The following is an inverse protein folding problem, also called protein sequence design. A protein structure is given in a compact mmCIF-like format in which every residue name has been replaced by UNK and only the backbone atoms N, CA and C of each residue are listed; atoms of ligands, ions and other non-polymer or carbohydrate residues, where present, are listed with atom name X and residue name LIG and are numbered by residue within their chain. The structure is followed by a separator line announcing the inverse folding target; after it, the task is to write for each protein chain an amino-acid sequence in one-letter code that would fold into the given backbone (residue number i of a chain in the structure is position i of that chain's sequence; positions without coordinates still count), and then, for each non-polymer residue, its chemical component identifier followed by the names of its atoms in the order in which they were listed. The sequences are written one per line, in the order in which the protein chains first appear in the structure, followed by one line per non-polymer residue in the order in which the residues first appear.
data_IF_517460152734
#
_entry.id   IF_517460152734
#
_cell.length_a   1.000
_cell.length_b   1.000
_cell.length_c   1.000
_cell.angle_alpha   90.00
_cell.angle_beta   90.00
_cell.angle_gamma   90.00
#
_symmetry.space_group_name_H-M   'P 1'
#
loop_
_entity.id
_entity.type
_entity.pdbx_description
1 polymer ?
#
# COMPACT_ATOMS: atom_id res chain seq x y z
N UNK A 1 35.62 -2.93 20.45
CA UNK A 1 35.76 -2.50 19.08
C UNK A 1 35.05 -1.67 18.26
N UNK A 2 34.80 -0.77 18.48
CA UNK A 2 33.59 0.05 18.11
C UNK A 2 33.59 0.54 16.52
N UNK A 3 32.99 -0.21 15.69
CA UNK A 3 32.50 -0.59 14.63
C UNK A 3 32.48 0.99 14.01
N UNK A 4 33.39 1.32 13.03
CA UNK A 4 33.24 2.44 12.00
C UNK A 4 31.98 2.76 11.75
N UNK A 5 31.51 3.94 12.82
CA UNK A 5 30.49 4.99 12.07
C UNK A 5 30.35 5.22 10.64
N UNK A 6 29.95 4.91 9.25
CA UNK A 6 29.57 4.80 8.38
C UNK A 6 30.13 6.36 8.04
N UNK A 7 31.23 6.14 7.14
CA UNK A 7 31.77 7.61 6.04
C UNK A 7 30.44 7.69 5.30
N UNK A 8 29.46 8.74 5.93
CA UNK A 8 28.51 8.81 4.96
C UNK A 8 28.34 9.70 4.30
N UNK A 9 29.10 9.39 2.89
CA UNK A 9 29.46 10.46 1.82
C UNK A 9 28.49 10.79 1.30
N UNK A 10 28.21 12.58 0.83
CA UNK A 10 27.04 12.42 0.05
C UNK A 10 26.86 11.84 -1.31
N UNK A 11 27.86 11.08 -1.83
CA UNK A 11 28.10 10.14 -2.76
C UNK A 11 27.07 8.78 -2.74
N UNK A 12 27.11 8.23 -1.30
CA UNK A 12 26.41 7.19 -1.05
C UNK A 12 25.23 7.22 -0.57
N UNK A 13 24.80 8.34 -0.07
CA UNK A 13 23.21 8.94 -0.19
C UNK A 13 22.79 9.45 -1.49
N UNK A 14 23.56 10.18 -2.49
CA UNK A 14 23.16 10.18 -4.01
C UNK A 14 22.89 8.84 -4.69
N UNK A 15 23.76 7.97 -4.72
CA UNK A 15 23.26 6.23 -5.37
C UNK A 15 22.34 5.61 -4.93
N UNK A 16 22.29 5.52 -3.15
CA UNK A 16 21.09 5.44 -2.28
C UNK A 16 19.48 5.84 -2.85
N UNK A 17 19.87 7.45 -3.25
CA UNK A 17 18.60 7.45 -3.38
C UNK A 17 18.04 6.66 -5.48
N UNK A 18 19.20 6.94 -5.97
CA UNK A 18 18.64 7.04 -7.28
C UNK A 18 18.39 4.80 -7.54
N UNK A 19 18.85 4.04 -6.48
CA UNK A 19 18.54 2.81 -6.63
C UNK A 19 17.68 2.60 -5.72
N UNK A 20 17.12 3.30 -4.49
CA UNK A 20 15.87 3.21 -3.66
C UNK A 20 14.60 3.95 -5.22
N UNK A 21 15.03 4.94 -5.71
CA UNK A 21 14.19 5.44 -7.20
C UNK A 21 13.71 3.77 -8.22
N UNK A 22 15.08 3.37 -8.54
CA UNK A 22 14.96 2.04 -9.51
C UNK A 22 14.51 0.84 -9.07
N UNK A 23 14.11 0.41 -7.78
CA UNK A 23 13.65 -0.67 -6.97
C UNK A 23 11.98 -0.13 -6.83
N UNK A 24 11.69 1.41 -6.14
CA UNK A 24 10.28 1.45 -5.77
C UNK A 24 9.31 1.75 -7.01
N UNK A 25 10.10 2.89 -8.05
CA UNK A 25 9.00 3.06 -8.91
C UNK A 25 8.48 2.35 -9.52
N UNK A 26 9.17 0.97 -10.08
CA UNK A 26 9.16 0.42 -11.14
C UNK A 26 7.84 -0.98 -10.28
N UNK A 27 8.06 -1.13 -8.90
CA UNK A 27 7.38 -1.84 -8.49
C UNK A 27 6.18 -1.04 -7.96
N UNK A 28 5.85 0.22 -7.61
CA UNK A 28 4.96 1.08 -7.81
C UNK A 28 4.14 0.93 -9.39
N UNK A 29 4.47 1.34 -10.12
CA UNK A 29 4.03 1.15 -11.63
C UNK A 29 3.50 -0.16 -11.91
N UNK A 30 4.24 -1.40 -11.08
CA UNK A 30 3.39 -2.48 -11.65
C UNK A 30 1.59 -2.92 -10.57
N UNK A 31 1.49 -3.08 -11.15
CA UNK A 31 -0.13 -3.38 -10.90
C UNK A 31 -0.42 -4.32 -9.85
N UNK A 32 0.22 -5.51 -10.43
CA UNK A 32 0.57 -6.58 -9.61
C UNK A 32 1.54 -7.22 -8.94
N UNK A 33 2.99 -5.88 -8.40
CA UNK A 33 4.00 -5.86 -7.77
C UNK A 33 3.43 -4.69 -6.30
N UNK A 34 3.01 -5.80 -5.57
CA UNK A 34 3.21 -5.62 -3.93
C UNK A 34 4.27 -4.77 -3.15
N UNK A 35 4.34 -3.90 -2.91
CA UNK A 35 5.79 -3.29 -2.16
C UNK A 35 5.29 -4.13 -0.94
N UNK A 36 6.57 -5.14 -0.51
CA UNK A 36 6.85 -6.02 0.49
C UNK A 36 7.80 -5.51 1.77
N UNK A 37 7.48 -5.45 2.96
CA UNK A 37 8.23 -4.78 4.01
C UNK A 37 9.92 -5.07 4.00
N UNK A 38 10.24 -5.71 3.24
CA UNK A 38 11.58 -6.04 2.63
C UNK A 38 12.34 -4.87 1.70
N UNK A 39 11.42 -4.48 1.28
CA UNK A 39 11.88 -2.94 0.95
C UNK A 39 12.24 -2.15 2.00
N UNK A 40 11.81 -1.52 2.86
CA UNK A 40 11.73 -0.85 4.05
C UNK A 40 12.98 -1.60 4.62
N UNK A 41 13.63 -2.87 4.65
CA UNK A 41 14.74 -3.26 5.06
C UNK A 41 16.06 -3.12 4.88
N UNK A 42 16.11 -2.88 3.23
CA UNK A 42 17.27 -2.65 2.03
C UNK A 42 17.91 -1.13 3.16
N UNK A 43 19.28 -1.47 2.92
CA UNK A 43 20.42 -0.33 3.62
C UNK A 43 20.10 0.77 2.80
N UNK A 44 20.03 1.03 1.30
CA UNK A 44 19.50 1.95 0.50
C UNK A 44 18.49 3.31 0.93
N UNK A 45 17.44 2.06 1.78
CA UNK A 45 15.92 2.76 2.12
C UNK A 45 16.42 3.83 3.17
N UNK A 46 17.50 3.01 4.24
CA UNK A 46 17.31 3.52 5.48
C UNK A 46 17.97 4.32 5.36
N UNK A 47 19.37 4.62 4.26
CA UNK A 47 19.96 5.90 3.70
C UNK A 47 19.55 7.24 3.53
N UNK A 48 17.43 6.91 3.35
CA UNK A 48 16.93 8.06 2.53
C UNK A 48 15.73 8.68 3.51
N UNK A 49 16.46 8.44 4.98
CA UNK A 49 15.32 8.86 6.44
C UNK A 49 15.31 10.61 5.99
N UNK A 50 13.70 10.36 5.89
CA UNK A 50 13.36 12.25 5.89
C UNK A 50 13.10 12.50 4.59
N UNK A 51 13.30 11.65 3.69
CA UNK A 51 13.03 11.61 2.08
C UNK A 51 11.45 11.59 1.67
N UNK A 52 11.58 11.82 0.39
CA UNK A 52 9.65 11.63 -0.14
C UNK A 52 9.65 10.01 -0.19
N UNK A 53 10.62 9.93 -0.78
CA UNK A 53 10.47 8.22 -1.61
C UNK A 53 10.60 7.28 -0.53
N UNK A 54 11.21 7.51 0.61
CA UNK A 54 10.78 6.73 1.75
C UNK A 54 9.83 6.73 2.56
N UNK A 55 9.14 8.00 2.53
CA UNK A 55 7.61 7.98 3.32
C UNK A 55 7.18 7.39 2.43
N UNK A 56 6.95 7.85 0.70
CA UNK A 56 6.03 6.95 0.20
C UNK A 56 5.82 5.17 0.28
N UNK A 57 6.91 4.58 0.67
CA UNK A 57 7.42 3.06 0.44
C UNK A 57 6.82 3.12 1.70
N UNK A 58 6.70 3.87 3.27
CA UNK A 58 6.35 3.47 4.10
C UNK A 58 4.87 3.34 4.13
N UNK A 59 4.16 4.45 3.42
CA UNK A 59 2.54 4.49 3.32
C UNK A 59 2.22 3.19 2.53
N UNK A 60 2.88 2.86 1.26
CA UNK A 60 2.51 1.29 0.89
C UNK A 60 3.02 0.02 1.51
N UNK A 61 3.87 0.17 2.44
CA UNK A 61 3.85 -1.10 3.46
C UNK A 61 3.05 -0.91 4.74
N UNK A 62 2.71 0.15 5.10
CA UNK A 62 1.52 0.48 6.24
C UNK A 62 0.13 0.29 5.51
N UNK A 63 0.05 -0.18 3.94
CA UNK A 63 -1.07 0.10 3.85
C UNK A 63 -2.82 0.52 4.03
N UNK A 64 -2.20 1.64 4.35
CA UNK A 64 -2.99 2.74 4.92
C UNK A 64 -3.23 3.76 3.46
N UNK A 65 -4.77 3.53 2.77
CA UNK A 65 -5.01 4.59 1.62
C UNK A 65 -5.28 5.67 2.22
N UNK A 66 -5.80 6.41 3.11
CA UNK A 66 -6.04 7.67 3.74
C UNK A 66 -4.80 8.48 4.13
N UNK A 67 -3.23 7.87 4.17
CA UNK A 67 -1.70 8.09 4.41
C UNK A 67 -1.82 8.43 3.01
N UNK A 68 -1.77 7.78 2.15
CA UNK A 68 -1.38 8.20 0.74
C UNK A 68 -2.30 8.94 -0.43
N UNK A 69 -3.50 8.89 0.26
CA UNK A 69 -4.56 10.66 -0.50
C UNK A 69 -3.62 11.99 0.23
N UNK A 70 -3.46 11.57 1.60
CA UNK A 70 -3.03 13.02 2.12
C UNK A 70 -1.52 13.32 1.19
N UNK A 71 -0.97 12.25 1.58
CA UNK A 71 0.48 12.42 1.11
C UNK A 71 0.82 13.12 -0.66
N UNK A 72 -0.39 12.56 -1.28
CA UNK A 72 -0.23 12.51 -3.06
C UNK A 72 -1.14 14.17 -3.13
N UNK A 73 -1.99 14.76 -2.18
CA UNK A 73 -2.58 16.06 -2.15
C UNK A 73 -1.17 16.93 -1.69
N UNK A 74 -0.81 16.63 -1.00
CA UNK A 74 0.59 17.28 -0.15
C UNK A 74 2.46 17.45 -1.68
N UNK A 75 2.06 16.35 -2.45
CA UNK A 75 3.44 15.96 -3.39
C UNK A 75 3.34 15.70 -4.66
N UNK A 76 1.88 16.69 -5.00
CA UNK A 76 1.03 15.45 -6.43
C UNK A 76 2.69 15.85 -7.56
N UNK A 77 3.04 17.45 -7.89
CA UNK A 77 4.26 17.50 -8.37
C UNK A 77 5.20 15.45 -8.70
N UNK A 78 5.37 15.54 -7.11
CA UNK A 78 6.29 14.38 -7.05
C UNK A 78 6.09 13.20 -7.37
N UNK A 79 4.62 12.77 -7.21
CA UNK A 79 4.14 11.46 -8.09
C UNK A 79 3.92 11.44 -9.57
N UNK A 80 4.01 12.92 -10.44
CA UNK A 80 3.66 13.26 -11.34
C UNK A 80 5.36 13.31 -12.29
N UNK A 81 6.35 13.55 -11.85
CA UNK A 81 7.83 13.55 -11.71
C UNK A 81 7.79 12.17 -12.10
N UNK A 82 7.72 10.74 -11.28
CA UNK A 82 7.60 9.61 -11.47
C UNK A 82 7.21 9.08 -12.02
N UNK A 83 6.12 9.83 -12.68
CA UNK A 83 5.09 8.85 -14.11
C UNK A 83 4.53 7.71 -13.62
N UNK A 84 3.77 8.01 -11.83
CA UNK A 84 2.92 6.82 -11.31
C UNK A 84 1.33 7.51 -11.55
N UNK A 85 0.60 6.64 -12.01
CA UNK A 85 -0.75 6.98 -12.38
C UNK A 85 -1.95 6.90 -11.20
N UNK A 86 -2.32 8.08 -10.83
CA UNK A 86 -3.00 8.25 -9.44
C UNK A 86 -4.36 7.54 -9.38
N UNK A 87 -4.82 7.03 -10.73
CA UNK A 87 -6.09 5.54 -10.70
C UNK A 87 -5.49 4.25 -10.38
N UNK A 88 -4.20 3.95 -10.55
CA UNK A 88 -3.39 2.66 -11.10
C UNK A 88 -3.53 2.55 -9.35
N UNK A 89 -2.68 3.18 -8.72
CA UNK A 89 -2.14 3.92 -7.36
C UNK A 89 -3.05 3.85 -6.23
N UNK A 90 -3.91 4.42 -6.73
CA UNK A 90 -5.39 4.37 -5.92
C UNK A 90 -5.70 2.92 -5.62
N UNK A 91 -6.20 2.31 -7.08
CA UNK A 91 -6.63 1.08 -7.07
C UNK A 91 -5.74 0.18 -6.11
N UNK A 92 -4.17 0.05 -6.43
CA UNK A 92 -3.57 -0.68 -5.81
C UNK A 92 -3.54 -0.34 -3.98
N UNK A 93 -3.63 0.80 -3.67
CA UNK A 93 -3.75 0.98 -2.40
C UNK A 93 -4.96 0.89 -1.40
N UNK A 94 -6.19 0.63 -2.39
CA UNK A 94 -7.42 0.24 -1.97
C UNK A 94 -7.01 -1.58 -1.46
N UNK A 95 -6.69 -2.40 -2.60
CA UNK A 95 -6.08 -3.81 -2.00
C UNK A 95 -5.30 -4.31 -0.88
N UNK A 96 -4.66 -3.38 -0.55
CA UNK A 96 -3.30 -3.42 0.16
C UNK A 96 -4.10 -3.27 1.36
N UNK A 97 -4.62 -1.72 1.88
CA UNK A 97 -5.96 -1.47 2.67
C UNK A 97 -6.63 -2.59 3.09
N UNK A 98 -7.27 -3.09 2.19
CA UNK A 98 -8.28 -4.29 2.79
C UNK A 98 -7.32 -5.53 3.02
N UNK A 99 -6.12 -5.79 2.43
CA UNK A 99 -5.54 -6.95 2.34
C UNK A 99 -5.24 -7.21 4.24
N UNK A 100 -4.66 -5.87 4.01
CA UNK A 100 -4.05 -5.19 5.67
C UNK A 100 -5.16 -5.57 6.73
N UNK A 101 -6.66 -4.97 6.71
CA UNK A 101 -7.34 -5.02 7.37
C UNK A 101 -7.74 -6.79 7.53
N UNK A 102 -8.01 -7.47 6.48
CA UNK A 102 -8.32 -8.95 6.55
C UNK A 102 -7.22 -10.06 7.25
N UNK A 103 -6.38 -9.60 7.09
CA UNK A 103 -4.93 -10.18 8.43
C UNK A 103 -4.89 -9.82 9.42
N UNK A 104 -5.67 -8.35 9.82
CA UNK A 104 -5.93 -8.50 11.43
C UNK A 104 -7.03 -8.79 11.78
N UNK A 105 -8.39 -8.78 11.17
CA UNK A 105 -9.84 -9.07 11.17
C UNK A 105 -10.03 -9.94 10.67
N UNK A 106 -10.68 -11.02 11.60
CA UNK A 106 -11.50 -12.36 10.93
C UNK A 106 -12.41 -11.75 9.79
N UNK A 107 -13.22 -10.56 10.32
CA UNK A 107 -14.60 -10.33 10.16
C UNK A 107 -14.59 -8.48 9.73
N UNK A 108 -14.89 -8.64 8.54
CA UNK A 108 -14.37 -6.99 8.33
C UNK A 108 -16.16 -6.37 8.30
N UNK A 109 -16.56 -5.45 8.77
CA UNK A 109 -18.59 -4.98 7.99
C UNK A 109 -17.93 -3.86 6.92
N UNK A 110 -19.11 -4.13 6.68
CA UNK A 110 -19.28 -3.46 5.27
C UNK A 110 -19.09 -1.90 5.48
N UNK A 111 -19.67 -1.18 6.84
CA UNK A 111 -19.40 0.30 7.12
C UNK A 111 -17.77 0.99 7.12
N UNK A 112 -16.62 -0.30 7.32
CA UNK A 112 -15.42 -0.14 7.96
C UNK A 112 -14.77 -0.47 6.89
N UNK A 113 -15.12 -1.20 5.54
CA UNK A 113 -14.98 -1.07 4.07
C UNK A 113 -14.62 0.15 3.41
N UNK A 114 -16.02 0.60 3.57
CA UNK A 114 -16.66 1.52 2.92
C UNK A 114 -15.64 2.87 3.18
N UNK A 115 -15.42 2.84 4.65
CA UNK A 115 -14.80 4.61 5.43
C UNK A 115 -13.10 4.00 4.85
N UNK A 116 -12.78 2.93 5.15
CA UNK A 116 -11.02 2.53 4.78
C UNK A 116 -10.77 2.45 2.90
N UNK A 117 -11.08 2.24 2.48
CA UNK A 117 -11.32 1.94 1.11
C UNK A 117 -11.50 3.59 0.59
N UNK A 118 -12.38 4.35 0.54
CA UNK A 118 -12.99 5.32 0.44
C UNK A 118 -13.61 5.14 -1.12
N UNK A 119 -15.17 4.62 -0.78
CA UNK A 119 -15.70 3.73 -2.36
C UNK A 119 -17.30 3.91 -1.82
N UNK A 120 -18.02 3.57 -2.90
CA UNK A 120 -19.33 3.40 -2.81
C UNK A 120 -19.86 2.73 -2.28
N UNK A 121 -21.13 2.75 -1.63
CA UNK A 121 -21.68 0.93 -1.23
C UNK A 121 -21.82 0.10 -2.11
N UNK A 122 -22.20 0.41 -3.50
CA UNK A 122 -22.39 -0.73 -4.57
C UNK A 122 -20.85 -0.62 -4.97
N UNK A 123 -19.59 -0.18 -5.00
CA UNK A 123 -18.35 -0.16 -5.66
C UNK A 123 -17.64 -1.74 -4.39
N UNK A 124 -18.09 -1.29 -3.26
CA UNK A 124 -17.56 -2.32 -2.01
C UNK A 124 -17.87 -3.92 -2.25
N UNK A 125 -19.38 -3.87 -3.41
CA UNK A 125 -19.79 -5.32 -3.44
C UNK A 125 -18.95 -5.41 -4.70
N UNK A 126 -18.72 -4.66 -5.58
CA UNK A 126 -17.79 -5.10 -7.26
C UNK A 126 -16.44 -5.44 -6.59
N UNK A 127 -16.09 -5.09 -5.72
CA UNK A 127 -14.69 -4.85 -4.99
C UNK A 127 -14.74 -6.27 -4.65
N UNK A 128 -15.09 -6.48 -3.75
CA UNK A 128 -14.99 -7.87 -2.75
C UNK A 128 -15.51 -9.22 -3.62
N UNK A 129 -16.35 -9.02 -4.62
CA UNK A 129 -16.79 -10.01 -5.39
C UNK A 129 -15.97 -10.12 -6.98
N UNK A 130 -14.68 -9.15 -6.75
CA UNK A 130 -13.63 -9.49 -7.88
C UNK A 130 -12.70 -10.81 -7.93
N UNK A 131 -12.70 -11.15 -8.59
CA UNK A 131 -11.74 -12.74 -9.06
C UNK A 131 -10.34 -12.15 -8.66
N UNK A 132 -9.91 -11.62 -7.62
CA UNK A 132 -8.59 -11.58 -7.65
C UNK A 132 -7.91 -12.89 -6.56
N UNK A 133 -7.66 -13.92 -7.21
CA UNK A 133 -7.14 -15.09 -6.61
C UNK A 133 -6.52 -15.22 -5.27
N UNK A 134 -7.17 -15.80 -4.53
CA UNK A 134 -6.84 -16.45 -3.12
C UNK A 134 -7.84 -15.78 -2.12
N UNK A 135 -8.78 -15.00 -2.20
CA UNK A 135 -9.50 -14.84 -0.83
C UNK A 135 -11.20 -15.42 -1.16
N UNK A 136 -11.08 -16.19 -0.48
CA UNK A 136 -13.07 -16.43 -0.71
C UNK A 136 -13.53 -15.88 0.58
N UNK A 137 -14.46 -15.18 0.38
CA UNK A 137 -15.19 -14.01 0.85
C UNK A 137 -16.97 -14.69 1.29
N UNK A 138 -17.38 -15.28 1.73
CA UNK A 138 -18.43 -15.46 2.08
C UNK A 138 -19.57 -14.23 2.95
N UNK A 139 -19.95 -13.93 2.43
CA UNK A 139 -21.06 -12.89 2.61
C UNK A 139 -22.07 -14.11 3.59
N UNK A 140 -22.67 -13.76 4.55
CA UNK A 140 -24.06 -14.68 5.21
C UNK A 140 -25.28 -13.53 4.97
N UNK A 141 -25.63 -13.78 4.03
CA UNK A 141 -27.19 -12.96 3.85
C UNK A 141 -28.67 -13.62 4.84
N UNK A 142 -28.69 -12.67 5.84
CA UNK A 142 -29.75 -12.19 6.68
C UNK A 142 -30.20 -10.68 6.69
N UNK A 143 -31.27 -10.89 5.58
CA UNK A 143 -32.35 -9.19 5.80
C UNK A 143 -31.26 -7.76 5.46
N UNK A 144 -32.04 -7.31 5.15
CA UNK A 144 -31.95 -6.21 4.14
C UNK A 144 -31.33 -4.67 3.86
N UNK A 145 -29.93 -4.99 5.04
CA UNK A 145 -29.32 -3.56 4.59
C UNK A 145 -28.00 -3.73 5.34
N UNK A 146 -27.17 -4.70 5.80
CA UNK A 146 -25.60 -5.07 5.33
C UNK A 146 -25.29 -6.16 5.90
N UNK A 147 -24.73 -6.62 4.80
CA UNK A 147 -23.85 -8.54 5.12
C UNK A 147 -22.40 -7.94 5.46
N UNK A 148 -22.07 -8.15 7.08
CA UNK A 148 -21.00 -9.04 7.80
C UNK A 148 -19.90 -9.88 6.62
N UNK A 149 -18.86 -9.36 6.23
CA UNK A 149 -17.98 -10.46 5.09
C UNK A 149 -17.00 -11.02 5.91
N UNK A 150 -17.03 -12.89 5.93
CA UNK A 150 -16.51 -13.28 6.41
C UNK A 150 -15.23 -14.03 5.43
N UNK A 151 -14.29 -13.89 6.35
CA UNK A 151 -13.18 -14.03 5.01
C UNK A 151 -12.33 -15.36 5.17
N UNK A 152 -12.58 -16.21 4.66
CA UNK A 152 -11.96 -17.63 5.07
C UNK A 152 -10.38 -17.76 3.54
N UNK A 153 -9.43 -17.91 4.60
CA UNK A 153 -8.36 -18.18 3.71
C UNK A 153 -8.11 -20.16 3.58
N UNK A 154 -9.09 -20.31 2.31
CA UNK A 154 -8.88 -21.72 2.34
C UNK A 154 -7.32 -22.31 1.54
N UNK A 155 -6.94 -22.39 2.83
CA UNK A 155 -5.99 -23.10 2.78
C UNK A 155 -5.98 -24.29 1.79
#
# INVERSE_FOLDING_TARGET
MVELLGSDTEDNVSQARVDAHRCIVPALKDPNAFLSDHLLTLKAVKLLEGKLIRNLSTIFVSAKLASYVKFYQNNKDFIDLLGLLQEQNMAKMRVLTFMGMAVENKEISFDTMQQELQIGADDVEAFVCLPKNSIILKSKGNSPNVPCLHMYLGI
#
